data_IF_093203440830
#
_entry.id   IF_093203440830
#
_cell.length_a   1.000
_cell.length_b   1.000
_cell.length_c   1.000
_cell.angle_alpha   90.00
_cell.angle_beta   90.00
_cell.angle_gamma   90.00
#
_symmetry.space_group_name_H-M   'P 1'
#
loop_
_entity.id
_entity.type
_entity.pdbx_description
1 polymer ?
#
# COMPACT_ATOMS: atom_id res chain seq x y z
N UNK A 1 27.48 31.20 12.15
CA UNK A 1 26.93 30.50 11.41
C UNK A 1 24.95 32.41 11.01
N UNK A 2 24.83 32.83 10.00
CA UNK A 2 24.38 33.93 9.77
C UNK A 2 23.51 33.62 9.94
N UNK A 3 21.92 34.39 10.19
CA UNK A 3 20.88 34.44 10.45
C UNK A 3 19.78 33.83 9.46
N UNK A 4 20.61 33.77 8.08
CA UNK A 4 20.21 34.28 6.69
C UNK A 4 20.47 32.10 6.32
N UNK A 5 21.49 32.03 6.70
CA UNK A 5 21.64 30.56 6.61
C UNK A 5 20.88 29.49 7.30
N UNK A 6 20.19 30.13 8.52
CA UNK A 6 19.45 29.36 9.81
C UNK A 6 18.27 29.18 8.99
N UNK A 7 17.70 30.43 8.33
CA UNK A 7 16.63 30.55 8.30
C UNK A 7 16.17 29.63 7.07
N UNK A 8 17.44 29.73 6.11
CA UNK A 8 17.67 28.60 4.68
C UNK A 8 17.58 27.38 5.15
N UNK A 9 18.13 26.84 6.54
CA UNK A 9 18.09 25.59 6.42
C UNK A 9 16.77 24.89 7.28
N UNK A 10 16.19 25.64 8.02
CA UNK A 10 14.84 25.59 8.78
C UNK A 10 13.89 25.39 7.31
N UNK A 11 13.62 26.10 6.57
CA UNK A 11 13.14 25.95 5.31
C UNK A 11 13.08 24.68 4.45
N UNK A 12 14.21 24.49 4.32
CA UNK A 12 14.73 23.55 3.59
C UNK A 12 14.15 22.15 4.36
N UNK A 13 14.11 21.98 5.75
CA UNK A 13 13.81 21.12 6.56
C UNK A 13 12.08 21.04 6.91
N UNK A 14 11.64 21.89 6.81
CA UNK A 14 10.23 21.95 6.82
C UNK A 14 9.51 21.20 5.24
N UNK A 15 10.19 21.77 4.27
CA UNK A 15 9.87 20.99 2.62
C UNK A 15 10.05 19.90 2.94
N UNK A 16 11.23 19.09 2.75
CA UNK A 16 11.75 17.53 3.25
C UNK A 16 10.20 16.88 4.20
N UNK A 17 10.09 17.43 5.57
CA UNK A 17 8.91 16.93 6.01
C UNK A 17 7.79 17.24 5.21
N UNK A 18 7.28 17.99 4.58
CA UNK A 18 5.79 18.03 4.32
C UNK A 18 5.98 16.91 3.04
N UNK A 19 7.19 16.75 2.14
CA UNK A 19 7.09 15.75 1.49
C UNK A 19 7.16 14.31 2.17
N UNK A 20 7.69 13.87 3.20
CA UNK A 20 7.42 12.42 4.11
C UNK A 20 6.26 12.37 4.96
N UNK A 21 5.57 12.74 4.54
CA UNK A 21 3.81 12.97 5.22
C UNK A 21 3.02 12.57 3.73
N UNK A 22 3.41 12.37 2.52
CA UNK A 22 2.61 12.33 1.58
C UNK A 22 2.25 10.54 1.72
N UNK A 23 1.02 10.66 1.92
CA UNK A 23 0.58 9.21 1.93
C UNK A 23 -0.02 8.67 0.63
N UNK A 24 -0.85 9.43 -0.05
CA UNK A 24 -1.54 8.66 -1.47
C UNK A 24 -2.69 8.68 -1.40
N UNK A 25 -3.12 8.74 -0.22
CA UNK A 25 -4.34 8.52 0.58
C UNK A 25 -5.93 8.57 -0.25
N UNK A 26 -6.17 9.21 -1.14
CA UNK A 26 -7.06 9.95 -1.85
C UNK A 26 -6.79 9.14 -3.18
N UNK A 27 -6.17 8.50 -3.69
CA UNK A 27 -5.73 7.88 -5.17
C UNK A 27 -6.00 6.18 -4.54
N UNK A 28 -5.61 5.94 -3.13
CA UNK A 28 -5.47 4.32 -2.87
C UNK A 28 -6.85 4.26 -2.37
N UNK A 29 -7.44 4.74 -1.61
CA UNK A 29 -8.85 4.76 -1.63
C UNK A 29 -9.35 4.51 -2.68
N UNK A 30 -9.84 5.33 -3.61
CA UNK A 30 -10.26 5.50 -5.00
C UNK A 30 -10.13 4.29 -5.68
N UNK A 31 -8.64 3.95 -6.37
CA UNK A 31 -8.89 2.58 -6.35
C UNK A 31 -9.13 1.56 -6.21
N UNK A 32 -8.71 1.10 -4.92
CA UNK A 32 -9.16 -0.16 -3.85
C UNK A 32 -10.16 -0.20 -3.41
N UNK A 33 -11.78 0.92 -3.92
CA UNK A 33 -12.86 0.75 -4.17
C UNK A 33 -13.28 0.58 -5.52
N UNK A 34 -12.67 1.07 -6.51
CA UNK A 34 -12.76 0.60 -7.92
C UNK A 34 -12.47 -1.08 -8.04
N UNK A 35 -11.45 -1.52 -7.46
CA UNK A 35 -11.22 -3.45 -7.67
C UNK A 35 -12.46 -4.01 -6.77
N UNK A 36 -12.50 -3.38 -5.47
CA UNK A 36 -13.26 -3.89 -4.77
C UNK A 36 -14.76 -3.93 -4.97
N UNK A 37 -15.31 -3.10 -6.21
CA UNK A 37 -16.59 -3.16 -7.37
C UNK A 37 -16.10 -4.46 -8.68
N UNK A 38 -14.84 -5.10 -8.79
CA UNK A 38 -14.33 -5.78 -9.86
C UNK A 38 -14.89 -7.21 -9.32
N UNK A 39 -16.16 -8.06 -9.83
CA UNK A 39 -16.08 -9.76 -8.90
C UNK A 39 -15.10 -10.41 -9.31
N UNK A 40 -13.88 -9.96 -10.03
CA UNK A 40 -12.79 -10.45 -10.57
C UNK A 40 -11.55 -11.07 -9.44
N UNK A 41 -11.87 -10.04 -8.18
CA UNK A 41 -10.99 -10.10 -7.17
C UNK A 41 -11.83 -11.39 -5.77
N UNK A 42 -12.67 -11.57 -5.70
CA UNK A 42 -13.67 -12.47 -5.09
C UNK A 42 -12.96 -13.91 -5.08
N UNK A 43 -11.97 -13.96 -6.03
CA UNK A 43 -11.71 -15.79 -6.31
C UNK A 43 -11.23 -16.05 -4.84
N UNK A 44 -11.47 -17.58 -4.70
CA UNK A 44 -11.47 -18.38 -3.42
C UNK A 44 -9.74 -18.34 -3.44
N UNK A 45 -9.30 -17.52 -1.67
CA UNK A 45 -7.94 -18.56 -1.45
C UNK A 45 -8.17 -19.65 -0.19
N UNK A 46 -7.42 -20.63 -1.05
CA UNK A 46 -7.44 -22.06 -0.41
C UNK A 46 -5.87 -22.69 -0.24
N UNK A 47 -5.48 -22.28 0.56
CA UNK A 47 -3.73 -22.57 1.48
C UNK A 47 -3.36 -24.30 0.85
N UNK A 48 -4.05 -24.93 -0.32
CA UNK A 48 -3.23 -26.14 -1.04
C UNK A 48 -3.23 -25.73 -2.10
N UNK A 49 -3.74 -24.70 -2.89
CA UNK A 49 -3.55 -24.05 -4.14
C UNK A 49 -2.66 -23.22 -4.41
N UNK A 50 -1.07 -24.35 -5.02
CA UNK A 50 0.02 -23.21 -5.53
C UNK A 50 -0.27 -22.61 -6.77
N UNK A 51 -1.60 -22.61 -7.18
CA UNK A 51 -2.07 -21.42 -8.34
C UNK A 51 -3.28 -20.95 -7.86
N UNK A 52 -3.59 -20.85 -6.80
CA UNK A 52 -4.97 -19.60 -6.46
C UNK A 52 -4.44 -18.37 -6.92
N UNK A 53 -5.03 -17.26 -7.51
CA UNK A 53 -5.26 -16.41 -7.88
C UNK A 53 -4.84 -15.35 -6.02
N UNK A 54 -6.39 -15.84 -5.83
CA UNK A 54 -6.51 -15.04 -4.26
C UNK A 54 -5.80 -14.96 -3.07
N UNK A 55 -4.91 -15.61 -2.99
CA UNK A 55 -4.36 -16.02 -1.72
C UNK A 55 -3.19 -14.68 -1.60
N UNK A 56 -3.91 -13.62 -1.04
CA UNK A 56 -2.79 -12.65 -0.71
C UNK A 56 -2.59 -12.34 0.95
N UNK A 57 -0.99 -12.20 0.87
CA UNK A 57 -0.64 -11.94 2.38
C UNK A 57 -1.60 -10.91 3.28
N UNK A 58 -2.09 -11.55 4.66
CA UNK A 58 -3.13 -10.00 5.27
C UNK A 58 -1.74 -10.18 5.95
N UNK A 59 -1.45 -8.41 6.11
CA UNK A 59 -0.58 -8.08 6.91
C UNK A 59 -0.29 -8.17 8.45
N UNK A 60 0.49 -8.66 8.99
CA UNK A 60 0.30 -8.32 10.85
C UNK A 60 0.56 -6.98 10.74
N UNK A 61 0.26 -6.50 12.14
CA UNK A 61 0.88 -5.13 12.53
C UNK A 61 1.97 -4.71 12.59
N UNK A 62 2.52 -3.68 11.69
CA UNK A 62 3.83 -2.71 11.72
C UNK A 62 4.50 -3.27 10.34
N UNK A 63 3.64 -4.23 9.40
CA UNK A 63 4.21 -4.51 7.98
C UNK A 63 3.65 -4.30 6.93
N UNK A 64 2.22 -3.35 6.91
CA UNK A 64 1.24 -3.11 6.23
C UNK A 64 1.96 -2.70 4.72
N UNK A 65 2.83 -1.74 4.76
CA UNK A 65 3.22 -1.06 3.25
C UNK A 65 3.61 -2.38 2.68
N UNK A 66 5.04 -2.85 2.89
CA UNK A 66 5.75 -3.89 1.94
C UNK A 66 4.95 -4.85 1.77
N UNK A 67 3.43 -5.33 2.61
CA UNK A 67 2.67 -6.64 2.44
C UNK A 67 1.72 -5.84 1.17
N UNK A 68 1.73 -4.65 0.98
CA UNK A 68 0.98 -4.15 -0.35
C UNK A 68 1.34 -4.08 -1.41
N UNK A 69 2.67 -3.92 -1.00
CA UNK A 69 3.65 -4.02 -1.85
C UNK A 69 3.60 -5.31 -2.82
N UNK A 70 4.26 -6.08 -2.04
CA UNK A 70 3.88 -7.54 -2.24
C UNK A 70 2.57 -7.99 -2.95
N UNK A 71 1.61 -8.18 -1.97
CA UNK A 71 0.50 -8.37 -2.74
C UNK A 71 -0.26 -8.11 -4.17
N UNK A 72 -0.08 -6.59 -4.57
CA UNK A 72 -0.30 -5.84 -5.26
C UNK A 72 0.35 -6.26 -6.61
N UNK A 73 1.73 -6.94 -6.42
CA UNK A 73 2.45 -7.42 -7.54
C UNK A 73 2.26 -8.59 -7.63
N UNK A 74 1.68 -9.72 -6.74
CA UNK A 74 0.90 -10.86 -6.77
C UNK A 74 -0.02 -10.37 -7.90
N UNK A 75 -0.61 -10.04 -7.47
CA UNK A 75 -2.08 -9.40 -8.12
C UNK A 75 -1.96 -9.39 -9.69
N UNK A 76 -0.80 -8.51 -9.70
CA UNK A 76 -0.43 -8.46 -11.36
C UNK A 76 -0.28 -9.61 -12.07
N UNK A 77 0.94 -10.34 -11.52
CA UNK A 77 0.81 -11.81 -12.05
C UNK A 77 0.40 -12.69 -12.26
N UNK A 78 -1.18 -12.67 -11.88
CA UNK A 78 -1.92 -13.34 -11.65
C UNK A 78 -3.31 -13.00 -12.44
N UNK A 79 -3.49 -11.69 -13.18
CA UNK A 79 -4.59 -11.01 -14.18
C UNK A 79 -5.39 -10.86 -13.22
N UNK A 80 -5.77 -10.52 -12.28
CA UNK A 80 -6.88 -10.84 -11.38
C UNK A 80 -8.15 -10.02 -11.13
N UNK A 81 -7.40 -8.54 -11.59
CA UNK A 81 -8.73 -7.63 -12.10
C UNK A 81 -7.97 -6.93 -13.37
N UNK A 82 -8.78 -5.65 -13.55
CA UNK A 82 -7.86 -4.10 -13.87
C UNK A 82 -6.28 -3.80 -13.70
N UNK A 83 -6.09 -4.61 -14.75
CA UNK A 83 -4.45 -4.55 -14.82
C UNK A 83 -3.79 -3.15 -14.59
N UNK A 84 -4.87 -1.85 -15.27
CA UNK A 84 -4.41 -0.71 -15.03
C UNK A 84 -4.60 -0.45 -13.83
N UNK A 85 -5.67 -0.86 -13.11
CA UNK A 85 -5.66 -0.22 -11.74
C UNK A 85 -4.95 -0.70 -10.84
N UNK A 86 -4.44 -2.06 -10.95
CA UNK A 86 -3.28 -2.84 -9.88
C UNK A 86 -2.21 -2.13 -9.93
N UNK A 87 -1.56 -1.75 -11.70
CA UNK A 87 -0.56 -1.50 -11.85
C UNK A 87 -0.48 0.03 -11.06
N UNK A 88 -1.56 0.72 -10.85
CA UNK A 88 -1.31 1.84 -9.97
C UNK A 88 -1.20 1.87 -8.63
N UNK A 89 -2.20 0.95 -8.06
CA UNK A 89 -1.82 0.91 -7.20
C UNK A 89 -0.61 0.17 -6.77
N UNK A 90 -0.40 -0.44 -6.91
CA UNK A 90 1.53 -1.57 -6.76
C UNK A 90 2.09 0.39 -7.02
N UNK A 91 2.39 0.65 -7.97
CA UNK A 91 3.41 1.84 -8.33
C UNK A 91 3.27 2.52 -7.13
N UNK A 92 2.01 2.98 -6.45
CA UNK A 92 1.87 4.12 -5.27
C UNK A 92 2.45 3.78 -4.33
N UNK A 93 2.25 2.06 -3.71
CA UNK A 93 2.77 1.35 -3.08
C UNK A 93 4.45 1.36 -2.66
N UNK A 94 5.09 0.66 -4.05
CA UNK A 94 6.54 1.03 -4.18
C UNK A 94 7.07 2.51 -4.34
N UNK A 95 6.45 3.44 -4.80
CA UNK A 95 6.62 4.90 -4.71
C UNK A 95 7.00 5.20 -2.71
N UNK A 96 5.81 4.68 -2.47
CA UNK A 96 5.69 4.91 -0.73
C UNK A 96 6.77 4.54 -0.30
N UNK A 97 7.67 3.29 -0.65
CA UNK A 97 8.18 2.08 0.31
C UNK A 97 9.61 3.23 -0.36
N UNK A 98 9.89 2.75 -1.43
CA UNK A 98 11.19 3.40 -2.00
C UNK A 98 12.02 4.80 -1.75
N UNK A 99 11.13 5.57 -1.13
CA UNK A 99 11.17 6.99 -1.25
C UNK A 99 10.57 7.28 0.23
N UNK A 100 11.03 6.22 1.24
CA UNK A 100 10.27 6.70 2.99
C UNK A 100 8.80 7.38 3.24
N UNK A 101 8.07 7.19 2.54
CA UNK A 101 7.04 8.38 2.34
C UNK A 101 6.46 7.88 3.19
N UNK A 102 5.14 8.60 3.73
CA UNK A 102 3.77 8.50 4.48
C UNK A 102 4.12 7.79 5.61
N UNK A 103 5.34 8.36 7.10
CA UNK A 103 5.98 7.89 8.21
C UNK A 103 4.47 7.54 8.98
N UNK A 104 2.97 8.24 8.65
CA UNK A 104 2.15 7.25 9.57
C UNK A 104 1.66 5.94 9.22
N UNK A 105 2.21 5.20 8.13
CA UNK A 105 1.75 3.99 7.37
C UNK A 105 3.28 2.93 7.88
N UNK A 106 3.29 2.19 9.19
CA UNK A 106 4.27 1.34 9.54
C UNK A 106 4.89 0.62 8.31
N UNK A 107 6.19 0.34 8.51
CA UNK A 107 6.91 -0.35 7.18
C UNK A 107 7.93 -1.14 7.78
N UNK A 108 8.10 -2.82 7.76
CA UNK A 108 9.02 -3.55 8.21
C UNK A 108 9.91 -3.88 6.66
N UNK A 109 11.21 -4.28 6.92
CA UNK A 109 11.95 -4.59 6.29
C UNK A 109 11.48 -5.60 5.18
N UNK A 110 10.36 -6.32 5.22
CA UNK A 110 9.84 -7.39 4.48
C UNK A 110 8.21 -7.50 5.15
N UNK A 111 7.38 -8.27 4.14
CA UNK A 111 6.40 -8.38 4.39
C UNK A 111 6.07 -9.96 5.21
N UNK A 112 5.44 -9.72 6.52
CA UNK A 112 5.24 -10.54 7.13
C UNK A 112 3.59 -10.74 7.55
N UNK A 113 3.21 -11.87 7.65
CA UNK A 113 1.62 -12.21 7.37
C UNK A 113 1.36 -13.88 7.70
N UNK A 114 1.12 -13.99 8.49
CA UNK A 114 0.48 -15.03 9.78
C UNK A 114 -0.63 -16.02 8.19
N UNK A 115 -1.63 -15.44 8.10
CA UNK A 115 -2.94 -15.45 7.06
C UNK A 115 -2.54 -15.27 6.23
N UNK A 116 -3.01 -15.55 4.84
CA UNK A 116 -3.47 -15.41 3.74
C UNK A 116 -4.95 -15.15 3.31
N UNK A 117 -5.27 -14.12 2.89
CA UNK A 117 -6.92 -14.07 2.55
C UNK A 117 -7.14 -14.04 1.19
N UNK A 118 -8.34 -13.94 0.66
CA UNK A 118 -8.76 -13.88 -0.64
C UNK A 118 -8.47 -12.23 -0.88
N UNK A 119 -8.96 -11.95 -2.11
CA UNK A 119 -8.74 -10.52 -3.21
C UNK A 119 -9.41 -9.21 -2.07
N UNK A 120 -10.42 -9.94 -2.22
CA UNK A 120 -11.30 -8.88 -1.49
C UNK A 120 -11.24 -8.53 0.36
N UNK A 121 -10.75 -9.53 0.74
CA UNK A 121 -10.20 -9.67 2.21
C UNK A 121 -8.84 -8.39 2.21
N UNK A 122 -7.69 -9.14 1.67
CA UNK A 122 -6.77 -8.12 1.03
C UNK A 122 -6.79 -6.41 1.00
N UNK A 123 -8.31 -6.34 0.05
CA UNK A 123 -8.29 -4.90 -0.68
C UNK A 123 -9.04 -4.23 0.66
N UNK A 124 -9.96 -5.03 1.66
CA UNK A 124 -10.36 -4.20 2.28
C UNK A 124 -9.76 -3.89 3.61
N UNK A 125 -8.22 -4.82 4.09
CA UNK A 125 -7.39 -4.15 4.73
C UNK A 125 -6.54 -2.73 4.23
N UNK A 126 -6.45 -2.91 2.82
CA UNK A 126 -5.88 -1.61 2.55
C UNK A 126 -6.83 -0.12 2.52
N UNK A 127 -8.29 -0.90 2.35
CA UNK A 127 -9.19 0.86 2.42
C UNK A 127 -9.11 0.81 3.96
N UNK A 128 -9.49 -0.25 5.26
CA UNK A 128 -9.35 -0.03 6.21
C UNK A 128 -7.75 0.97 7.13
N UNK A 129 -6.69 0.76 6.37
CA UNK A 129 -5.89 1.09 6.90
C UNK A 129 -5.63 2.22 6.50
N UNK A 130 -6.22 2.40 5.12
CA UNK A 130 -5.90 4.55 4.53
C UNK A 130 -6.85 5.40 5.15
N UNK A 131 -7.77 4.28 5.85
CA UNK A 131 -9.43 5.31 6.03
C UNK A 131 -8.56 5.76 8.11
N UNK A 132 -8.03 4.99 8.19
CA UNK A 132 -7.72 5.54 9.42
C UNK A 132 -6.61 6.68 9.31
N UNK A 133 -5.16 6.68 8.32
CA UNK A 133 -4.76 7.19 8.54
C UNK A 133 -5.24 8.57 7.88
N UNK A 134 -6.67 9.04 7.18
CA UNK A 134 -7.62 10.30 6.53
C UNK A 134 -8.26 10.51 8.10
N UNK A 135 -8.16 10.18 8.82
CA UNK A 135 -8.80 10.60 10.57
C UNK A 135 -8.03 11.33 11.05
#
# INVERSE_FOLDING_TARGET
MNASMLSQILFSCLLLSVQAEYCGVREIIRYTNRLLGDSSVSCPCRQTDVSSCSCLPIPEPGHELTCFVEGTKHMLKTNISSIPVVTRLYQTFQALLDRDLCESLPRGDECQYKTKGNGTEFLNKILATYQKINK
#
